data_IF_727768894624
#
_entry.id   IF_727768894624
#
_cell.length_a   1.000
_cell.length_b   1.000
_cell.length_c   1.000
_cell.angle_alpha   90.00
_cell.angle_beta   90.00
_cell.angle_gamma   90.00
#
_symmetry.space_group_name_H-M   'P 1'
#
loop_
_entity.id
_entity.type
_entity.pdbx_description
1 polymer ?
#
# COMPACT_ATOMS: atom_id res chain seq x y z
N UNK A 1 31.81 7.81 -2.08
CA UNK A 1 30.98 7.84 -1.73
C UNK A 1 30.56 6.82 -0.87
N UNK A 2 30.70 6.24 -0.17
CA UNK A 2 30.24 5.23 0.47
C UNK A 2 28.69 4.75 0.65
N UNK A 3 27.84 3.72 0.27
CA UNK A 3 26.25 3.70 0.30
C UNK A 3 25.83 4.01 1.73
N UNK A 4 26.95 3.20 2.17
CA UNK A 4 26.33 3.92 3.90
C UNK A 4 25.83 4.74 4.81
N UNK A 5 26.65 6.00 3.61
CA UNK A 5 26.08 7.28 4.46
C UNK A 5 24.07 7.54 4.34
N UNK A 6 24.33 7.28 3.35
CA UNK A 6 22.91 7.93 3.13
C UNK A 6 21.51 6.72 3.76
N UNK A 7 21.99 5.46 3.83
CA UNK A 7 21.17 4.39 4.43
C UNK A 7 21.31 4.66 5.87
N UNK A 8 22.70 5.21 6.51
CA UNK A 8 22.53 5.57 7.98
C UNK A 8 21.61 6.60 8.41
N UNK A 9 21.65 7.94 7.00
CA UNK A 9 20.71 8.82 7.32
C UNK A 9 19.63 8.62 7.31
N UNK A 10 19.14 7.79 6.87
CA UNK A 10 17.65 7.49 6.30
C UNK A 10 17.02 6.12 7.78
N UNK A 11 17.99 5.69 7.92
CA UNK A 11 17.78 4.57 9.13
C UNK A 11 17.73 5.71 10.72
N UNK A 12 18.25 6.66 11.22
CA UNK A 12 18.68 7.53 11.99
C UNK A 12 17.35 8.76 11.65
N UNK A 13 16.36 9.14 11.08
CA UNK A 13 15.43 9.41 10.47
C UNK A 13 14.06 8.58 11.07
N UNK A 14 14.31 7.27 10.49
CA UNK A 14 12.74 6.53 10.71
C UNK A 14 12.85 6.13 12.57
N UNK A 15 13.96 6.15 12.99
CA UNK A 15 14.31 5.39 14.42
C UNK A 15 13.71 6.89 15.29
N UNK A 16 14.16 8.35 14.52
CA UNK A 16 14.05 9.38 15.11
C UNK A 16 12.72 10.00 15.03
N UNK A 17 11.66 9.29 14.16
CA UNK A 17 10.48 9.36 13.73
C UNK A 17 9.65 8.52 14.72
N UNK A 18 10.00 7.24 14.73
CA UNK A 18 9.47 6.65 16.29
C UNK A 18 9.38 6.51 17.16
N UNK A 19 10.54 7.50 17.58
CA UNK A 19 10.85 8.17 18.65
C UNK A 19 9.86 8.73 19.21
N UNK A 20 9.95 9.59 18.28
CA UNK A 20 9.00 11.11 18.57
C UNK A 20 7.28 10.17 18.41
N UNK A 21 7.56 9.31 17.66
CA UNK A 21 5.63 8.91 17.78
C UNK A 21 5.24 8.21 18.66
N UNK A 22 6.33 7.60 19.66
CA UNK A 22 6.27 6.83 20.76
C UNK A 22 6.13 7.85 21.96
N UNK A 23 6.71 8.70 22.05
CA UNK A 23 6.63 10.20 22.83
C UNK A 23 5.94 11.02 22.61
N UNK A 24 5.04 11.30 21.84
CA UNK A 24 3.89 11.99 21.42
C UNK A 24 2.81 11.19 22.32
N UNK A 25 2.88 10.25 22.14
CA UNK A 25 1.43 9.02 22.54
C UNK A 25 1.80 9.08 23.48
N UNK A 26 2.98 8.83 24.01
CA UNK A 26 3.03 8.68 26.00
C UNK A 26 2.82 9.99 26.56
N UNK A 27 3.13 10.90 26.18
CA UNK A 27 2.79 12.68 27.03
C UNK A 27 1.28 12.90 26.95
N UNK A 28 0.77 12.99 25.64
CA UNK A 28 -0.45 12.48 25.24
C UNK A 28 -1.33 12.26 26.23
N UNK A 29 -1.23 10.64 26.52
CA UNK A 29 -1.64 9.89 27.42
C UNK A 29 -1.40 10.01 29.00
N UNK A 30 -0.18 10.44 29.37
CA UNK A 30 0.18 11.14 30.32
C UNK A 30 -0.43 12.61 30.98
N UNK A 31 -0.78 13.50 29.83
CA UNK A 31 -1.42 14.58 29.92
C UNK A 31 -2.56 14.76 29.85
N UNK A 32 -3.31 13.38 29.36
CA UNK A 32 -4.95 13.29 29.28
C UNK A 32 -5.85 12.87 30.64
N UNK A 33 -4.64 12.47 31.77
CA UNK A 33 -4.96 12.54 33.13
C UNK A 33 -6.73 11.89 33.53
N UNK A 34 -7.38 11.68 32.96
CA UNK A 34 -9.06 10.69 32.83
C UNK A 34 -9.00 9.42 31.96
N UNK A 35 -8.95 8.33 32.82
CA UNK A 35 -8.84 7.14 31.68
C UNK A 35 -10.63 7.15 30.95
N UNK A 36 -10.48 6.76 29.59
CA UNK A 36 -11.67 6.71 29.04
C UNK A 36 -12.94 5.90 29.88
N UNK A 37 -13.82 6.40 30.02
CA UNK A 37 -15.06 6.14 30.80
C UNK A 37 -15.47 4.63 30.34
N UNK A 38 -16.61 3.30 30.96
CA UNK A 38 -16.65 2.70 30.56
C UNK A 38 -17.76 2.77 29.01
N UNK A 39 -18.29 4.14 28.80
CA UNK A 39 -19.39 3.62 27.67
C UNK A 39 -18.20 4.38 26.24
N UNK A 40 -17.09 4.89 26.62
CA UNK A 40 -16.05 5.47 25.68
C UNK A 40 -15.29 4.64 25.19
N UNK A 41 -15.37 3.38 26.20
CA UNK A 41 -14.76 2.24 25.51
C UNK A 41 -15.01 0.92 24.00
N UNK A 42 -16.33 1.59 23.86
CA UNK A 42 -17.15 0.66 23.00
C UNK A 42 -16.52 1.01 21.61
N UNK A 43 -16.27 -0.07 20.78
CA UNK A 43 -15.83 0.17 19.43
C UNK A 43 -17.15 1.13 18.68
N UNK A 44 -18.08 1.21 19.32
CA UNK A 44 -18.87 2.54 18.12
C UNK A 44 -19.43 3.62 18.88
N UNK A 45 -19.04 4.61 18.62
CA UNK A 45 -19.60 6.32 19.28
C UNK A 45 -20.99 6.63 18.88
N UNK A 46 -21.62 5.70 18.32
CA UNK A 46 -23.36 5.89 18.32
C UNK A 46 -23.99 5.30 19.20
N UNK A 47 -23.45 4.56 20.31
CA UNK A 47 -24.07 3.86 21.45
C UNK A 47 -24.68 2.81 20.90
N UNK A 48 -24.66 2.15 19.69
CA UNK A 48 -25.34 0.68 19.21
C UNK A 48 -24.15 -0.16 19.44
N UNK A 49 -24.94 -1.57 20.10
CA UNK A 49 -23.88 -2.26 19.74
C UNK A 49 -23.35 -2.97 18.03
N UNK A 50 -22.05 -3.64 17.76
CA UNK A 50 -21.93 -3.60 16.75
C UNK A 50 -22.79 -4.93 15.71
N UNK A 51 -23.60 -4.21 14.64
CA UNK A 51 -24.20 -5.23 13.90
C UNK A 51 -23.91 -6.41 13.39
N UNK A 52 -22.38 -6.52 13.15
CA UNK A 52 -21.25 -7.22 12.33
C UNK A 52 -20.25 -8.48 13.39
N UNK A 53 -20.38 -9.22 13.06
CA UNK A 53 -18.83 -9.94 13.54
C UNK A 53 -17.78 -9.65 13.31
N UNK A 54 -16.61 -9.91 14.02
CA UNK A 54 -15.59 -8.55 13.46
C UNK A 54 -14.71 -9.64 12.55
N UNK A 55 -14.82 -11.17 12.54
CA UNK A 55 -14.62 -11.83 11.18
C UNK A 55 -15.33 -11.78 10.47
N UNK A 56 -16.72 -11.22 10.44
CA UNK A 56 -17.19 -11.34 9.24
C UNK A 56 -16.72 -10.91 7.70
N UNK A 57 -17.29 -11.97 6.82
CA UNK A 57 -16.42 -11.55 5.28
C UNK A 57 -16.98 -10.72 4.91
N UNK A 58 -15.89 -9.71 4.53
CA UNK A 58 -16.21 -8.69 3.34
C UNK A 58 -16.17 -8.87 2.19
N UNK A 59 -16.84 -7.96 1.26
CA UNK A 59 -17.29 -8.26 -0.05
C UNK A 59 -16.10 -8.50 -1.06
N UNK A 60 -15.89 -9.50 -1.99
CA UNK A 60 -15.17 -9.89 -2.76
C UNK A 60 -14.39 -9.08 -3.52
N UNK A 61 -15.23 -7.65 -3.93
CA UNK A 61 -14.69 -6.82 -4.43
C UNK A 61 -13.28 -6.00 -4.33
N UNK A 62 -12.64 -6.25 -3.07
CA UNK A 62 -11.50 -5.62 -2.70
C UNK A 62 -10.47 -6.26 -3.20
N UNK A 63 -10.69 -8.05 -3.14
CA UNK A 63 -9.38 -8.94 -3.52
C UNK A 63 -9.35 -8.50 -5.03
N UNK A 64 -10.33 -8.92 -5.96
CA UNK A 64 -10.05 -8.49 -7.05
C UNK A 64 -9.11 -7.42 -7.42
N UNK A 65 -9.24 -6.31 -6.91
CA UNK A 65 -8.42 -4.91 -6.69
C UNK A 65 -7.28 -5.12 -6.23
N UNK A 66 -6.86 -5.73 -5.32
CA UNK A 66 -5.87 -6.20 -4.84
C UNK A 66 -4.51 -6.50 -5.35
N UNK A 67 -5.72 -7.84 -6.20
CA UNK A 67 -4.51 -8.88 -7.04
C UNK A 67 -3.91 -7.96 -8.53
N UNK A 68 -5.18 -7.44 -8.56
CA UNK A 68 -4.93 -6.54 -10.04
C UNK A 68 -3.48 -5.58 -10.05
N UNK A 69 -3.34 -4.63 -8.31
CA UNK A 69 -2.54 -3.69 -7.97
C UNK A 69 -1.23 -4.92 -8.25
N UNK A 70 -0.97 -5.92 -7.38
CA UNK A 70 0.00 -6.30 -7.24
C UNK A 70 0.54 -7.10 -8.60
N UNK A 71 -0.56 -7.66 -9.28
CA UNK A 71 0.01 -7.81 -10.65
C UNK A 71 0.78 -6.37 -11.34
N UNK A 72 0.16 -5.02 -11.61
CA UNK A 72 0.67 -3.88 -11.70
C UNK A 72 2.02 -3.57 -11.33
N UNK A 73 1.97 -3.72 -9.60
CA UNK A 73 3.12 -3.49 -9.02
C UNK A 73 4.46 -4.35 -9.16
N UNK A 74 3.80 -5.72 -9.62
CA UNK A 74 4.88 -5.99 -10.08
C UNK A 74 5.50 -5.80 -11.13
N UNK A 75 4.77 -5.56 -12.39
CA UNK A 75 5.29 -4.94 -13.35
C UNK A 75 6.24 -3.90 -13.42
N UNK A 76 6.41 -3.23 -12.82
CA UNK A 76 7.35 -2.00 -11.76
C UNK A 76 8.42 -2.13 -11.73
N UNK A 77 8.51 -3.26 -11.08
CA UNK A 77 9.75 -3.95 -10.57
C UNK A 77 10.87 -4.84 -12.26
N UNK A 78 9.71 -5.02 -13.04
CA UNK A 78 10.66 -5.24 -13.99
C UNK A 78 10.76 -3.95 -14.85
N UNK A 79 10.32 -3.04 -15.16
CA UNK A 79 10.71 -1.34 -15.88
C UNK A 79 11.43 -1.01 -14.96
N UNK A 80 12.21 -1.26 -14.04
CA UNK A 80 13.69 -0.67 -13.40
C UNK A 80 14.74 -0.94 -14.32
N UNK A 81 15.05 -2.23 -13.93
CA UNK A 81 16.02 -2.45 -14.88
C UNK A 81 15.94 -2.37 -16.58
N UNK A 82 15.13 -2.68 -16.80
CA UNK A 82 14.99 -2.46 -18.58
C UNK A 82 15.02 -1.10 -18.58
N UNK A 83 14.55 -0.17 -17.74
CA UNK A 83 15.25 1.58 -18.25
C UNK A 83 16.56 1.68 -18.38
N UNK A 84 17.25 0.71 -17.50
CA UNK A 84 18.61 0.68 -17.26
C UNK A 84 19.07 0.22 -18.40
N UNK A 85 18.72 -0.79 -19.39
CA UNK A 85 19.16 -1.51 -20.23
C UNK A 85 19.15 -0.68 -21.84
N UNK A 86 17.63 -0.30 -21.32
CA UNK A 86 17.22 0.99 -22.83
C UNK A 86 18.39 1.76 -22.80
N UNK A 87 19.28 2.15 -22.51
CA UNK A 87 20.21 3.08 -22.67
C UNK A 87 21.60 2.80 -23.75
N UNK A 88 21.60 1.30 -23.50
CA UNK A 88 22.27 0.40 -24.45
C UNK A 88 21.67 -0.01 -25.57
N UNK A 89 20.77 -0.83 -25.22
CA UNK A 89 20.05 -1.52 -26.61
C UNK A 89 18.91 -0.77 -27.38
N UNK A 90 18.22 0.36 -26.96
CA UNK A 90 17.89 0.94 -27.85
C UNK A 90 16.12 0.47 -28.27
N UNK A 91 16.56 0.51 -29.32
CA UNK A 91 14.86 0.15 -30.08
C UNK A 91 14.54 -0.95 -29.71
N UNK A 92 15.25 -2.31 -29.84
CA UNK A 92 14.80 -3.72 -29.49
C UNK A 92 14.40 -3.50 -27.73
N UNK A 93 15.07 -3.03 -27.02
CA UNK A 93 14.69 -3.04 -25.81
C UNK A 93 13.10 -2.24 -25.84
N UNK A 94 12.99 -1.39 -26.67
CA UNK A 94 11.87 -0.61 -26.64
C UNK A 94 10.16 -1.56 -26.85
N UNK A 95 10.74 -2.50 -28.28
CA UNK A 95 9.89 -3.61 -28.23
C UNK A 95 9.44 -4.84 -27.60
N UNK A 96 10.18 -5.06 -26.81
CA UNK A 96 10.18 -6.01 -25.82
C UNK A 96 9.37 -5.46 -24.89
N UNK A 97 9.63 -4.15 -24.16
CA UNK A 97 8.54 -3.79 -23.19
C UNK A 97 7.46 -3.28 -23.73
N UNK A 98 7.49 -2.62 -25.04
CA UNK A 98 6.20 -2.53 -25.22
C UNK A 98 5.45 -4.03 -25.30
N UNK A 99 5.86 -4.88 -26.05
CA UNK A 99 5.02 -6.06 -25.39
C UNK A 99 4.78 -6.61 -24.41
N UNK A 100 5.45 -6.35 -23.47
CA UNK A 100 5.25 -6.77 -22.45
C UNK A 100 4.07 -5.98 -21.61
N UNK A 101 4.20 -4.58 -21.86
CA UNK A 101 3.02 -3.50 -21.14
C UNK A 101 1.98 -4.33 -22.05
N UNK A 102 1.61 -4.13 -23.29
CA UNK A 102 0.74 -4.63 -24.08
C UNK A 102 -0.08 -5.82 -23.74
N UNK A 103 0.57 -6.99 -23.20
CA UNK A 103 0.57 -8.37 -22.61
C UNK A 103 -0.40 -8.01 -21.51
N UNK A 104 0.37 -7.04 -20.36
CA UNK A 104 -0.23 -6.47 -19.08
C UNK A 104 -1.72 -5.97 -19.26
N UNK A 105 -1.57 -4.74 -20.27
CA UNK A 105 -3.31 -4.12 -20.62
C UNK A 105 -4.34 -4.83 -21.53
N UNK A 106 -3.72 -6.15 -21.62
CA UNK A 106 -4.80 -7.14 -22.34
C UNK A 106 -5.59 -7.97 -21.01
N UNK A 107 -4.55 -8.02 -19.82
CA UNK A 107 -5.40 -8.62 -18.90
C UNK A 107 -6.53 -7.39 -17.93
N UNK A 108 -6.19 -6.28 -18.33
CA UNK A 108 -6.65 -5.02 -17.52
C UNK A 108 -7.81 -4.80 -18.40
N UNK A 109 -7.88 -4.80 -19.23
CA UNK A 109 -8.87 -4.81 -20.53
C UNK A 109 -10.03 -5.88 -20.27
N UNK A 110 -9.16 -7.62 -20.17
CA UNK A 110 -9.92 -7.85 -19.71
C UNK A 110 -10.90 -8.45 -18.13
N UNK A 111 -10.66 -7.69 -17.15
CA UNK A 111 -10.62 -6.98 -15.65
C UNK A 111 -12.00 -6.51 -15.96
N UNK A 112 -11.78 -5.57 -16.86
CA UNK A 112 -12.66 -3.94 -17.19
C UNK A 112 -13.51 -5.13 -18.03
N UNK A 113 -13.82 -5.88 -18.93
CA UNK A 113 -14.52 -6.18 -19.55
C UNK A 113 -15.49 -6.75 -18.37
N UNK A 114 -15.24 -7.95 -17.69
CA UNK A 114 -15.83 -8.68 -16.36
C UNK A 114 -15.98 -7.80 -15.52
N UNK A 115 -16.35 -6.40 -15.39
CA UNK A 115 -16.77 -5.88 -14.69
C UNK A 115 -16.35 -5.54 -13.01
N UNK A 116 -15.28 -6.14 -13.27
CA UNK A 116 -14.97 -6.93 -11.83
C UNK A 116 -14.43 -5.73 -11.03
N UNK A 117 -13.82 -4.60 -11.62
CA UNK A 117 -13.92 -3.11 -11.34
C UNK A 117 -15.07 -1.91 -10.89
N UNK A 118 -16.38 -2.99 -10.92
CA UNK A 118 -17.47 -1.93 -10.03
C UNK A 118 -17.58 -1.58 -9.24
N UNK A 119 -17.98 -0.49 -8.58
CA UNK A 119 -17.93 -0.22 -7.25
C UNK A 119 -19.81 0.11 -6.96
N UNK A 120 -20.45 -0.35 -7.88
CA UNK A 120 -22.18 -0.11 -7.30
C UNK A 120 -22.65 -1.67 -6.83
#
# INVERSE_FOLDING_TARGET
MSVLGPVGAALAVFVFATIAFVAIRSASDAIAGVGETAPERTPFLGGHEPEVHAWSRFHARYYVMALLFLAFDMEMVFMYPWAVVFVREGGIALAEMGMFITILLVGVLYAWRERALRWA
#
